data_IF_513872346239
#
_entry.id   IF_513872346239
#
_cell.length_a   1.000
_cell.length_b   1.000
_cell.length_c   1.000
_cell.angle_alpha   90.00
_cell.angle_beta   90.00
_cell.angle_gamma   90.00
#
_symmetry.space_group_name_H-M   'P 1'
#
loop_
_entity.id
_entity.type
_entity.pdbx_description
1 polymer ?
#
# COMPACT_ATOMS: atom_id res chain seq x y z
N UNK A 1 -89.30 -33.44 20.85
CA UNK A 1 -90.19 -34.48 21.16
C UNK A 1 -89.49 -35.46 20.58
N UNK A 2 -88.86 -36.85 20.74
CA UNK A 2 -87.64 -36.94 21.62
C UNK A 2 -86.34 -37.59 21.35
N UNK A 3 -86.16 -37.61 22.31
CA UNK A 3 -84.82 -39.10 22.88
C UNK A 3 -83.37 -39.35 21.78
N UNK A 4 -82.71 -39.63 23.31
CA UNK A 4 -81.32 -40.03 23.41
C UNK A 4 -81.44 -41.46 22.89
N UNK A 5 -81.32 -42.54 22.82
CA UNK A 5 -79.47 -42.57 24.10
C UNK A 5 -78.26 -42.94 23.27
N UNK A 6 -77.84 -42.81 24.50
CA UNK A 6 -76.13 -43.76 24.71
C UNK A 6 -75.87 -45.08 24.46
N UNK A 7 -74.60 -45.46 23.82
CA UNK A 7 -73.95 -46.34 24.54
C UNK A 7 -72.49 -46.11 23.90
N UNK A 8 -71.56 -45.95 24.90
CA UNK A 8 -70.23 -46.85 25.34
C UNK A 8 -69.47 -47.48 24.55
N UNK A 9 -68.24 -46.40 24.51
CA UNK A 9 -66.88 -47.62 24.93
C UNK A 9 -66.88 -48.85 24.72
N UNK A 10 -65.22 -49.10 23.75
CA UNK A 10 -64.47 -50.00 23.66
C UNK A 10 -63.36 -49.04 23.14
N UNK A 11 -62.39 -49.04 24.50
CA UNK A 11 -60.90 -48.45 24.31
C UNK A 11 -60.29 -49.76 23.80
N UNK A 12 -60.09 -49.52 22.31
CA UNK A 12 -58.57 -50.54 21.92
C UNK A 12 -57.71 -50.19 21.72
N UNK A 13 -56.40 -50.47 22.08
CA UNK A 13 -55.04 -50.12 22.62
C UNK A 13 -54.43 -50.89 21.28
N UNK A 14 -54.23 -50.07 20.33
CA UNK A 14 -53.07 -50.35 19.12
C UNK A 14 -51.96 -50.15 19.27
N UNK A 15 -50.96 -51.41 19.84
CA UNK A 15 -49.37 -50.91 19.86
C UNK A 15 -49.45 -50.81 18.70
N UNK A 16 -48.79 -49.77 18.25
CA UNK A 16 -48.05 -49.44 17.19
C UNK A 16 -46.10 -49.96 16.98
N UNK A 17 -45.78 -50.80 16.63
CA UNK A 17 -44.96 -51.39 16.92
C UNK A 17 -43.88 -50.53 15.36
N UNK A 18 -42.95 -49.23 15.78
CA UNK A 18 -42.25 -48.74 15.08
C UNK A 18 -40.91 -49.55 15.07
N UNK A 19 -40.96 -49.48 13.68
CA UNK A 19 -39.76 -50.27 13.17
C UNK A 19 -38.86 -49.53 12.65
N UNK A 20 -38.14 -49.16 13.83
CA UNK A 20 -36.87 -48.30 13.13
C UNK A 20 -35.77 -49.00 12.44
N UNK A 21 -36.32 -48.97 10.89
CA UNK A 21 -35.45 -49.13 9.57
C UNK A 21 -34.60 -48.18 9.74
N UNK A 22 -33.47 -48.57 10.52
CA UNK A 22 -31.94 -47.86 9.82
C UNK A 22 -31.75 -47.60 8.29
N UNK A 23 -31.83 -46.56 8.18
CA UNK A 23 -31.59 -45.93 6.90
C UNK A 23 -29.97 -45.68 6.98
N UNK A 24 -29.07 -46.65 6.12
CA UNK A 24 -27.41 -46.37 5.83
C UNK A 24 -27.33 -44.93 5.57
N UNK A 25 -26.55 -44.42 7.03
CA UNK A 25 -26.15 -42.98 7.07
C UNK A 25 -25.40 -42.25 5.77
N UNK A 26 -25.97 -41.51 4.91
CA UNK A 26 -25.50 -40.48 4.21
C UNK A 26 -24.39 -39.32 5.56
N UNK A 27 -23.40 -40.03 5.40
CA UNK A 27 -22.60 -39.26 6.06
C UNK A 27 -22.69 -37.87 4.99
N UNK A 28 -23.04 -37.01 5.63
CA UNK A 28 -23.05 -35.42 5.00
C UNK A 28 -21.76 -35.52 5.84
N UNK A 29 -20.41 -35.52 4.23
CA UNK A 29 -18.96 -34.83 4.43
C UNK A 29 -19.39 -33.37 5.13
N UNK A 30 -19.32 -33.27 6.89
CA UNK A 30 -18.92 -31.92 6.96
C UNK A 30 -17.99 -31.49 5.93
N UNK A 31 -18.55 -30.62 4.92
CA UNK A 31 -17.91 -29.06 4.45
C UNK A 31 -17.15 -28.14 5.62
N UNK A 32 -16.15 -28.76 6.14
CA UNK A 32 -14.76 -28.10 6.62
C UNK A 32 -15.69 -26.38 6.25
N UNK A 33 -16.38 -25.17 7.07
CA UNK A 33 -16.09 -24.40 6.47
C UNK A 33 -14.97 -23.18 6.49
N UNK A 34 -13.73 -23.95 6.32
CA UNK A 34 -12.32 -23.37 6.20
C UNK A 34 -12.80 -22.08 5.24
N UNK A 35 -12.42 -20.97 5.60
CA UNK A 35 -12.65 -19.33 4.50
C UNK A 35 -12.05 -19.80 3.69
N UNK A 36 -12.67 -20.06 2.28
CA UNK A 36 -11.85 -20.09 1.13
C UNK A 36 -11.03 -19.26 0.67
N UNK A 37 -10.58 -18.13 1.59
CA UNK A 37 -9.64 -17.19 0.99
C UNK A 37 -9.26 -16.74 2.71
N UNK A 38 -7.95 -16.45 2.92
CA UNK A 38 -7.19 -16.15 4.27
C UNK A 38 -6.52 -14.91 4.24
N UNK A 39 -6.24 -14.39 3.13
CA UNK A 39 -5.63 -13.49 3.23
C UNK A 39 -5.89 -12.14 3.67
N UNK A 40 -5.47 -11.25 4.53
CA UNK A 40 -6.40 -10.20 5.25
C UNK A 40 -6.72 -9.71 4.09
N UNK A 41 -5.97 -8.83 3.24
CA UNK A 41 -6.35 -8.18 2.19
C UNK A 41 -8.00 -8.52 1.46
N UNK A 42 -8.00 -9.81 0.95
CA UNK A 42 -8.84 -10.62 0.33
C UNK A 42 -10.01 -10.27 1.13
N UNK A 43 -9.62 -10.99 2.49
CA UNK A 43 -11.02 -11.24 3.34
C UNK A 43 -11.82 -9.74 3.77
N UNK A 44 -10.81 -8.62 4.03
CA UNK A 44 -11.47 -7.24 4.13
C UNK A 44 -12.47 -6.87 3.02
N UNK A 45 -11.93 -7.38 1.41
CA UNK A 45 -12.03 -6.61 0.64
C UNK A 45 -13.69 -7.44 0.33
N UNK A 46 -14.20 -8.67 0.81
CA UNK A 46 -14.87 -9.41 0.20
C UNK A 46 -15.97 -8.75 1.71
N UNK A 47 -15.77 -7.68 2.23
CA UNK A 47 -16.74 -7.13 3.47
C UNK A 47 -17.51 -6.50 2.22
N UNK A 48 -17.23 -5.72 0.96
CA UNK A 48 -17.36 -4.30 0.27
C UNK A 48 -18.27 -5.28 -0.70
N UNK A 49 -18.42 -6.22 -1.15
CA UNK A 49 -19.11 -7.39 -2.33
C UNK A 49 -20.22 -6.82 -2.67
N UNK A 50 -20.50 -6.65 -3.66
CA UNK A 50 -22.20 -5.79 -3.88
C UNK A 50 -22.15 -4.56 -3.42
N UNK A 51 -21.73 -3.60 -2.67
CA UNK A 51 -21.96 -2.77 -2.04
C UNK A 51 -21.10 -1.54 -3.05
N UNK A 52 -21.35 0.12 -2.80
CA UNK A 52 -20.55 1.07 -3.30
C UNK A 52 -19.47 1.37 -3.46
N UNK A 53 -18.26 1.20 -3.48
CA UNK A 53 -16.47 0.83 -3.40
C UNK A 53 -15.99 2.56 -3.87
N UNK A 54 -16.36 2.89 -4.44
CA UNK A 54 -16.04 4.31 -5.01
C UNK A 54 -14.91 4.12 -6.40
N UNK A 55 -14.01 5.06 -6.58
CA UNK A 55 -13.38 4.31 -7.60
C UNK A 55 -12.31 3.03 -6.93
N UNK A 56 -11.87 2.40 -8.26
CA UNK A 56 -10.64 0.83 -7.90
C UNK A 56 -9.76 1.45 -7.11
N UNK A 57 -9.17 2.93 -7.50
CA UNK A 57 -7.75 3.21 -6.76
C UNK A 57 -7.77 3.25 -4.94
N UNK A 58 -9.13 4.30 -4.90
CA UNK A 58 -9.49 4.77 -3.28
C UNK A 58 -10.31 3.17 -3.17
N UNK A 59 -10.77 2.20 -3.24
CA UNK A 59 -11.38 1.24 -2.98
C UNK A 59 -10.04 0.28 -1.88
N UNK A 60 -9.00 0.21 -3.55
CA UNK A 60 -7.66 -0.40 -3.07
C UNK A 60 -6.85 0.31 -1.72
N UNK A 61 -6.72 1.63 -1.73
CA UNK A 61 -6.38 2.04 -0.37
C UNK A 61 -6.91 1.93 0.61
N UNK A 62 -8.82 1.97 1.16
CA UNK A 62 -8.70 1.85 2.18
C UNK A 62 -8.91 0.38 2.60
N UNK A 63 -9.03 -0.82 1.50
CA UNK A 63 -9.33 -1.86 1.61
C UNK A 63 -7.40 -2.34 2.37
N UNK A 64 -6.27 -1.88 1.63
CA UNK A 64 -4.86 -1.68 2.18
C UNK A 64 -4.72 -1.35 3.61
N UNK A 65 -5.25 -0.71 4.09
CA UNK A 65 -5.20 0.05 5.42
C UNK A 65 -6.16 -0.66 5.85
N UNK A 66 -7.14 -0.76 5.81
CA UNK A 66 -8.13 -1.76 6.86
C UNK A 66 -7.37 -3.08 7.29
N UNK A 67 -6.93 -3.69 6.47
CA UNK A 67 -6.43 -5.03 6.31
C UNK A 67 -4.88 -4.86 7.08
N UNK A 68 -4.48 -4.32 7.24
CA UNK A 68 -3.23 -4.04 7.30
C UNK A 68 -2.55 -2.69 8.34
N UNK A 69 -3.23 -1.58 8.22
CA UNK A 69 -2.72 -0.55 8.80
C UNK A 69 -1.76 -0.05 8.01
N UNK A 70 -1.27 -0.35 7.08
CA UNK A 70 -0.72 0.55 5.94
C UNK A 70 -1.63 1.37 4.99
N UNK A 71 -0.50 2.59 5.14
CA UNK A 71 -1.02 3.42 4.07
C UNK A 71 -0.28 3.49 2.62
N UNK A 72 -1.10 3.26 1.48
CA UNK A 72 -0.58 3.18 0.13
C UNK A 72 -0.96 4.91 -0.16
N UNK A 73 0.35 5.28 -0.85
CA UNK A 73 0.60 6.64 -1.40
C UNK A 73 -0.56 7.31 -2.21
N UNK A 74 -0.11 8.45 -2.54
CA UNK A 74 -1.18 8.92 -3.04
C UNK A 74 -0.32 8.44 -4.99
N UNK A 75 1.20 8.34 -5.20
CA UNK A 75 1.36 8.08 -6.32
C UNK A 75 0.83 6.91 -6.60
N UNK A 76 0.00 6.73 -7.96
CA UNK A 76 -0.77 5.76 -8.68
C UNK A 76 -0.02 4.73 -8.97
N UNK A 77 1.56 4.71 -8.94
CA UNK A 77 2.43 3.35 -9.43
C UNK A 77 3.44 3.24 -7.83
N UNK A 78 3.63 4.48 -7.59
CA UNK A 78 4.84 4.16 -6.38
C UNK A 78 4.33 4.47 -5.13
N UNK A 79 2.97 4.73 -5.17
CA UNK A 79 2.10 5.01 -3.60
C UNK A 79 2.17 3.37 -2.93
N UNK A 80 2.45 1.91 -3.58
CA UNK A 80 2.33 0.90 -3.00
C UNK A 80 3.97 0.83 -2.36
N UNK A 81 4.40 1.05 -2.55
CA UNK A 81 6.02 1.07 -2.06
C UNK A 81 6.16 1.70 -0.76
N UNK A 82 4.97 2.58 -0.51
CA UNK A 82 4.64 3.48 0.89
C UNK A 82 4.26 2.66 2.10
N UNK A 83 3.28 1.82 1.33
CA UNK A 83 2.59 0.67 1.96
C UNK A 83 3.45 -0.60 2.50
N UNK A 84 5.02 -0.42 2.28
CA UNK A 84 6.14 -1.28 2.02
C UNK A 84 6.35 -2.69 0.88
N UNK A 85 5.14 -2.42 -0.01
CA UNK A 85 5.44 -3.53 -1.05
C UNK A 85 6.47 -3.76 -1.59
N UNK A 86 6.30 -4.84 -2.41
CA UNK A 86 7.39 -5.39 -3.58
C UNK A 86 6.80 -5.40 -4.84
N UNK A 87 7.45 -5.43 -5.70
CA UNK A 87 6.34 -5.37 -6.93
C UNK A 87 7.27 -6.97 -7.37
N UNK A 88 6.23 -7.63 -7.77
CA UNK A 88 6.29 -9.28 -8.40
C UNK A 88 6.03 -9.12 -9.91
N UNK A 89 6.74 -10.26 -10.73
CA UNK A 89 6.28 -10.93 -11.46
C UNK A 89 4.63 -11.10 -11.74
N UNK A 90 4.10 -11.13 -12.68
CA UNK A 90 2.40 -11.28 -12.44
C UNK A 90 2.33 -12.92 -12.25
N UNK A 91 2.99 -13.67 -13.06
CA UNK A 91 3.05 -14.83 -13.25
C UNK A 91 3.32 -15.44 -11.47
N UNK A 92 3.82 -14.97 -10.76
CA UNK A 92 4.01 -15.00 -9.56
C UNK A 92 3.00 -14.38 -8.44
N UNK A 93 2.47 -13.49 -8.70
CA UNK A 93 1.13 -12.91 -7.99
C UNK A 93 0.37 -14.21 -7.84
N UNK A 94 -0.50 -13.93 -6.41
CA UNK A 94 -1.00 -14.56 -5.39
C UNK A 94 -1.99 -13.81 -4.92
N UNK A 95 -2.85 -14.43 -3.64
CA UNK A 95 -4.02 -14.45 -2.72
C UNK A 95 -3.29 -13.02 -2.04
N UNK A 96 -4.23 -11.83 -2.38
CA UNK A 96 -3.95 -10.90 -1.46
C UNK A 96 -2.92 -9.70 -2.29
N UNK A 97 -2.24 -10.37 -3.29
CA UNK A 97 -1.44 -9.42 -4.39
C UNK A 97 -2.18 -8.48 -4.36
N UNK A 98 -1.66 -7.17 -5.46
CA UNK A 98 -2.74 -5.76 -6.15
C UNK A 98 -1.79 -6.05 -7.81
N UNK A 99 -3.08 -6.24 -8.21
CA UNK A 99 -3.02 -5.75 -9.74
C UNK A 99 -2.90 -4.15 -9.98
N UNK A 100 -2.36 -3.81 -11.33
CA UNK A 100 -2.25 -2.25 -11.45
C UNK A 100 -2.43 -2.23 -12.79
N UNK A 101 -2.87 -1.72 -13.72
CA UNK A 101 -2.72 -1.00 -14.91
C UNK A 101 -2.69 -0.24 -14.68
N UNK A 102 -0.64 0.72 -15.21
CA UNK A 102 -0.84 1.83 -15.06
C UNK A 102 0.42 2.45 -16.44
N UNK A 103 0.29 3.78 -16.51
CA UNK A 103 1.08 4.18 -17.83
C UNK A 103 2.54 5.00 -16.99
N UNK A 104 3.63 4.36 -17.19
CA UNK A 104 4.34 4.59 -16.39
C UNK A 104 5.21 5.75 -16.31
N UNK A 105 4.46 6.06 -17.62
CA UNK A 105 5.05 8.03 -17.83
C UNK A 105 4.24 8.96 -17.01
N UNK A 106 3.15 8.19 -16.36
CA UNK A 106 2.28 9.34 -15.85
C UNK A 106 1.50 8.98 -14.67
N UNK A 107 2.01 8.96 -13.59
CA UNK A 107 2.00 8.39 -12.23
C UNK A 107 1.56 8.74 -11.46
N UNK A 108 0.94 10.36 -11.39
CA UNK A 108 -0.05 11.14 -10.23
C UNK A 108 -0.73 10.40 -9.77
N UNK A 109 -1.06 10.48 -8.54
CA UNK A 109 -2.32 10.29 -7.86
C UNK A 109 -3.71 10.93 -7.91
N UNK A 110 -3.62 11.75 -9.57
CA UNK A 110 -4.67 12.70 -9.81
C UNK A 110 -4.59 12.01 -11.65
N UNK A 111 -3.87 11.44 -11.59
CA UNK A 111 -4.03 10.88 -12.85
C UNK A 111 -5.74 10.05 -13.27
N UNK A 112 -6.25 10.80 -13.99
CA UNK A 112 -7.35 10.08 -14.53
C UNK A 112 -7.74 10.32 -16.21
N UNK A 113 -6.85 9.19 -16.66
CA UNK A 113 -7.46 8.40 -18.13
C UNK A 113 -7.97 7.13 -18.32
N UNK A 114 -8.32 6.91 -20.03
CA UNK A 114 -8.48 5.37 -19.84
C UNK A 114 -7.91 4.14 -19.74
N UNK A 115 -8.13 3.11 -19.31
CA UNK A 115 -7.55 2.11 -19.22
C UNK A 115 -6.73 2.35 -17.83
N UNK A 116 -6.75 3.07 -16.50
CA UNK A 116 -6.01 2.87 -15.80
C UNK A 116 -7.18 2.00 -14.55
N UNK A 117 -6.68 0.99 -14.21
CA UNK A 117 -7.13 -0.04 -13.05
C UNK A 117 -6.77 -0.85 -11.91
N UNK A 118 -7.10 -1.03 -11.34
CA UNK A 118 -6.40 -1.66 -9.85
C UNK A 118 -7.51 -2.86 -8.98
N UNK A 119 -7.27 -3.78 -8.92
CA UNK A 119 -7.81 -5.39 -8.75
C UNK A 119 -6.44 -6.10 -7.75
N UNK A 120 -7.90 -6.61 -7.15
CA UNK A 120 -7.10 -7.34 -5.52
C UNK A 120 -6.97 -9.08 -6.08
N UNK A 121 -5.84 -9.82 -5.93
CA UNK A 121 -5.93 -10.84 -6.62
C UNK A 121 -6.48 -11.36 -5.12
N UNK A 122 -7.66 -12.72 -6.13
CA UNK A 122 -8.17 -13.33 -4.97
C UNK A 122 -7.61 -15.02 -5.77
N UNK A 123 -7.10 -14.90 -6.66
CA UNK A 123 -6.19 -16.46 -7.26
C UNK A 123 -6.20 -16.28 -8.55
N UNK A 124 -4.72 -16.55 -8.74
CA UNK A 124 -3.96 -16.94 -10.30
C UNK A 124 -4.25 -18.16 -10.78
N UNK A 125 -4.85 -18.17 -11.92
CA UNK A 125 -5.46 -19.34 -12.80
C UNK A 125 -4.03 -19.55 -13.61
N UNK A 126 -3.37 -18.77 -13.79
CA UNK A 126 -2.12 -19.05 -14.93
C UNK A 126 -2.45 -18.83 -16.26
N UNK A 127 -1.40 -18.23 -17.20
CA UNK A 127 -1.77 -18.04 -18.24
C UNK A 127 -2.16 -16.42 -18.71
N UNK A 128 -1.50 -15.78 -17.90
CA UNK A 128 -2.02 -14.63 -17.08
C UNK A 128 -3.32 -14.09 -16.74
N UNK A 129 -4.17 -15.09 -16.65
CA UNK A 129 -5.44 -15.27 -16.09
C UNK A 129 -5.56 -14.54 -14.79
N UNK A 130 -6.68 -14.47 -14.05
CA UNK A 130 -6.53 -13.85 -12.32
C UNK A 130 -8.21 -14.02 -12.47
N UNK A 131 -8.73 -14.37 -11.04
CA UNK A 131 -9.72 -14.05 -10.34
C UNK A 131 -9.45 -13.12 -9.35
N UNK A 132 -10.34 -11.99 -9.60
CA UNK A 132 -9.72 -10.67 -8.86
C UNK A 132 -11.30 -10.32 -8.18
N UNK A 133 -11.09 -8.71 -7.11
CA UNK A 133 -11.66 -8.17 -6.51
C UNK A 133 -11.85 -7.04 -6.93
N UNK A 134 -12.58 -6.33 -7.43
CA UNK A 134 -12.16 -4.65 -7.34
C UNK A 134 -13.38 -4.01 -7.46
N UNK A 135 -13.09 -2.67 -7.62
CA UNK A 135 -14.53 -1.43 -7.89
C UNK A 135 -13.96 -1.04 -8.80
N UNK A 136 -15.66 -0.28 -9.77
CA UNK A 136 -15.49 0.36 -10.70
C UNK A 136 -15.38 0.05 -11.95
N UNK A 137 -15.23 -1.35 -12.15
CA UNK A 137 -14.91 -2.33 -13.60
C UNK A 137 -15.71 -1.95 -14.09
N UNK A 138 -16.91 -1.64 -13.94
CA UNK A 138 -18.39 -1.11 -15.19
C UNK A 138 -18.82 0.32 -14.86
N UNK A 139 -17.82 1.14 -14.66
CA UNK A 139 -18.09 2.56 -14.09
C UNK A 139 -19.39 2.87 -13.12
N UNK A 140 -19.53 2.00 -12.08
CA UNK A 140 -20.61 2.10 -11.61
C UNK A 140 -20.27 2.08 -9.60
N UNK A 141 -19.31 2.06 -9.61
CA UNK A 141 -17.71 2.03 -8.31
C UNK A 141 -18.81 1.14 -7.65
N UNK A 142 -19.07 0.11 -7.89
CA UNK A 142 -19.75 -1.16 -7.61
C UNK A 142 -18.48 -2.46 -7.04
N UNK A 143 -17.85 -2.74 -5.93
CA UNK A 143 -17.53 -3.82 -5.67
C UNK A 143 -18.01 -5.29 -6.19
N UNK A 144 -17.34 -5.94 -6.98
CA UNK A 144 -17.33 -7.59 -7.52
C UNK A 144 -16.02 -8.06 -7.63
N UNK A 145 -16.73 -9.23 -7.33
CA UNK A 145 -15.37 -10.27 -7.60
C UNK A 145 -15.47 -10.76 -9.50
N UNK A 146 -14.91 -10.69 -9.65
CA UNK A 146 -14.74 -11.46 -11.11
C UNK A 146 -13.79 -11.95 -11.44
N UNK A 147 -14.04 -13.27 -13.12
CA UNK A 147 -13.08 -14.30 -13.03
C UNK A 147 -12.71 -13.97 -14.49
N UNK A 148 -11.62 -14.51 -14.78
CA UNK A 148 -10.74 -14.60 -16.60
C UNK A 148 -10.13 -12.75 -16.33
N UNK A 149 -9.87 -12.05 -15.48
CA UNK A 149 -9.43 -10.84 -15.86
C UNK A 149 -7.63 -10.87 -16.27
N UNK A 150 -7.20 -11.07 -17.43
CA UNK A 150 -6.10 -10.52 -17.83
C UNK A 150 -5.93 -9.20 -17.82
N UNK A 151 -4.85 -8.41 -16.88
CA UNK A 151 -4.43 -7.26 -16.94
C UNK A 151 -3.54 -6.92 -18.39
N UNK A 152 -3.23 -7.67 -18.88
CA UNK A 152 -1.82 -7.41 -19.84
C UNK A 152 -3.06 -6.89 -21.28
N UNK A 153 -3.76 -8.10 -21.70
CA UNK A 153 -5.22 -7.15 -22.10
C UNK A 153 -5.68 -6.69 -21.70
N UNK A 154 -6.21 -6.00 -21.04
CA UNK A 154 -6.96 -4.92 -19.98
C UNK A 154 -6.15 -3.90 -20.79
N UNK A 155 -4.70 -3.48 -20.78
CA UNK A 155 -4.04 -2.81 -21.13
C UNK A 155 -3.72 -2.37 -22.28
N UNK A 156 -3.97 -3.29 -23.27
CA UNK A 156 -4.02 -2.95 -24.75
C UNK A 156 -5.09 -2.84 -25.40
N UNK A 157 -6.32 -2.55 -24.87
CA UNK A 157 -7.28 -1.89 -24.95
C UNK A 157 -7.72 -0.94 -25.41
N UNK A 158 -6.82 0.00 -24.44
CA UNK A 158 -7.41 1.05 -24.69
C UNK A 158 -6.29 1.81 -25.41
N UNK A 159 -5.17 1.55 -26.49
CA UNK A 159 -4.68 1.93 -27.82
C UNK A 159 -3.42 3.42 -26.96
N UNK A 160 -3.65 2.47 -25.79
CA UNK A 160 -2.31 3.48 -24.95
C UNK A 160 -1.56 2.32 -24.77
N UNK A 161 -0.12 2.76 -25.66
CA UNK A 161 1.06 1.75 -25.85
C UNK A 161 2.03 1.98 -24.39
N UNK A 162 1.42 2.87 -23.80
CA UNK A 162 2.43 2.54 -22.52
C UNK A 162 2.13 2.28 -21.55
N UNK A 163 0.47 1.69 -21.56
CA UNK A 163 -0.36 1.11 -20.54
C UNK A 163 0.77 -0.47 -20.17
N UNK A 164 1.15 -0.55 -18.93
CA UNK A 164 1.53 -1.60 -18.01
C UNK A 164 1.18 -2.31 -17.10
N UNK A 165 1.40 -3.54 -16.80
CA UNK A 165 0.33 -4.30 -15.96
C UNK A 165 1.40 -4.90 -15.03
N UNK A 166 1.35 -4.45 -13.71
CA UNK A 166 2.08 -4.38 -12.73
C UNK A 166 1.48 -5.37 -11.49
N UNK A 167 2.22 -5.67 -10.41
CA UNK A 167 1.80 -6.53 -9.77
C UNK A 167 2.53 -6.60 -8.46
N UNK A 168 1.72 -5.81 -7.64
CA UNK A 168 2.48 -5.43 -5.71
C UNK A 168 1.83 -6.50 -4.51
N UNK A 169 2.98 -7.18 -3.82
CA UNK A 169 2.90 -7.67 -2.88
C UNK A 169 2.74 -6.88 -1.67
N UNK A 170 1.73 -6.13 -0.42
CA UNK A 170 2.16 -5.70 0.89
C UNK A 170 2.26 -7.02 1.99
N UNK A 171 3.08 -6.17 2.53
CA UNK A 171 3.27 -7.36 3.97
C UNK A 171 2.31 -7.25 4.82
N UNK A 172 2.00 -8.32 5.03
CA UNK A 172 0.54 -8.75 6.29
C UNK A 172 1.45 -9.39 7.68
N UNK A 173 1.01 -8.80 8.50
CA UNK A 173 1.37 -9.21 9.72
C UNK A 173 0.24 -10.57 9.92
N UNK A 174 1.51 -11.52 10.21
CA UNK A 174 1.04 -12.97 10.54
C UNK A 174 1.14 -13.86 9.27
N UNK A 175 1.08 -13.76 7.82
CA UNK A 175 0.99 -14.82 7.11
C UNK A 175 2.89 -15.27 6.89
N UNK A 176 2.75 -16.30 7.96
CA UNK A 176 3.66 -17.15 7.83
C UNK A 176 3.58 -17.87 6.78
N UNK A 177 4.68 -17.47 5.30
CA UNK A 177 4.75 -18.40 4.45
C UNK A 177 5.69 -18.06 3.29
N UNK A 178 6.47 -18.50 3.70
CA UNK A 178 7.85 -19.38 3.05
C UNK A 178 8.43 -18.08 1.45
N UNK A 179 9.47 -17.89 2.09
CA UNK A 179 10.77 -17.58 0.94
C UNK A 179 10.32 -16.15 0.49
N UNK A 180 11.54 -15.32 0.87
CA UNK A 180 12.08 -14.36 0.44
C UNK A 180 12.25 -13.29 0.85
N UNK A 181 12.86 -12.99 2.36
CA UNK A 181 13.75 -12.13 2.86
C UNK A 181 14.07 -11.02 1.83
N UNK A 182 13.45 -10.33 1.23
CA UNK A 182 14.09 -8.86 0.33
C UNK A 182 13.85 -7.92 1.92
N UNK A 183 14.86 -7.26 2.32
CA UNK A 183 15.01 -5.54 3.09
C UNK A 183 13.90 -5.24 3.03
N UNK A 184 13.13 -5.30 3.97
CA UNK A 184 12.29 -3.94 4.28
C UNK A 184 13.19 -2.65 3.62
N UNK A 185 12.72 -2.54 2.56
CA UNK A 185 13.00 -1.00 2.50
C UNK A 185 13.03 -0.40 3.35
N UNK A 186 13.79 0.28 4.43
CA UNK A 186 14.08 0.54 5.26
C UNK A 186 13.48 1.99 5.52
N UNK A 187 12.48 2.43 6.15
CA UNK A 187 12.06 3.69 6.03
C UNK A 187 13.68 4.16 6.62
N UNK A 188 14.31 5.17 5.93
CA UNK A 188 15.51 6.14 6.10
C UNK A 188 15.19 6.75 7.24
N UNK A 189 15.72 6.88 8.65
CA UNK A 189 15.16 7.18 9.41
C UNK A 189 15.93 8.46 8.91
N UNK A 190 15.68 9.38 8.95
CA UNK A 190 16.25 10.94 8.76
C UNK A 190 15.89 11.61 10.11
N UNK A 191 17.15 11.83 10.39
CA UNK A 191 17.48 13.19 11.40
C UNK A 191 17.93 14.16 11.12
N UNK A 192 17.81 15.54 11.58
CA UNK A 192 18.34 16.70 11.74
C UNK A 192 20.23 16.21 11.74
N UNK A 193 20.48 16.82 10.51
CA UNK A 193 21.75 16.84 10.37
C UNK A 193 22.30 15.71 9.47
N UNK A 194 21.26 14.63 8.58
CA UNK A 194 21.47 13.56 7.80
C UNK A 194 21.71 14.64 6.45
N UNK A 195 22.71 13.66 5.95
CA UNK A 195 23.00 14.23 4.31
C UNK A 195 22.10 12.86 3.55
N UNK A 196 21.26 13.52 2.51
CA UNK A 196 20.66 12.97 1.61
C UNK A 196 20.83 13.24 -0.03
N UNK A 197 20.25 12.14 -0.84
CA UNK A 197 20.03 12.98 -2.23
C UNK A 197 18.92 12.45 -2.44
N UNK A 198 18.47 13.14 -3.61
CA UNK A 198 17.02 13.35 -4.27
C UNK A 198 16.98 11.96 -5.33
N UNK A 199 15.95 10.77 -5.34
CA UNK A 199 16.06 10.25 -5.91
C UNK A 199 14.14 9.42 -6.32
N UNK A 200 13.65 10.16 -7.30
CA UNK A 200 12.72 10.32 -7.63
C UNK A 200 12.50 9.97 -8.93
N UNK A 201 13.39 8.98 -9.26
CA UNK A 201 13.87 8.37 -10.46
C UNK A 201 13.11 9.32 -12.44
N UNK A 202 14.33 10.34 -12.07
CA UNK A 202 13.95 11.26 -13.09
C UNK A 202 13.03 12.50 -13.49
N UNK A 203 11.96 12.45 -12.25
CA UNK A 203 10.42 13.00 -12.14
C UNK A 203 11.06 14.28 -11.81
N UNK A 204 12.21 14.54 -10.75
CA UNK A 204 12.60 15.14 -9.69
C UNK A 204 11.62 15.68 -8.57
N UNK A 205 11.89 16.32 -7.73
CA UNK A 205 11.64 16.24 -6.57
C UNK A 205 10.76 17.57 -6.16
N UNK A 206 9.98 17.87 -5.77
CA UNK A 206 9.13 19.42 -5.53
C UNK A 206 9.73 19.88 -4.01
N UNK A 207 10.00 20.48 -3.79
CA UNK A 207 10.62 21.68 -3.01
C UNK A 207 8.85 22.59 -2.16
N UNK A 208 8.65 22.34 -1.40
CA UNK A 208 7.55 23.03 -1.01
C UNK A 208 7.81 24.29 -0.07
N UNK A 209 6.57 24.96 0.25
CA UNK A 209 6.71 25.70 1.50
C UNK A 209 6.68 25.02 2.57
N UNK A 210 5.60 24.03 3.01
CA UNK A 210 5.15 23.67 4.17
C UNK A 210 5.19 21.70 3.29
N UNK A 211 4.83 21.15 4.98
CA UNK A 211 4.50 19.79 4.42
C UNK A 211 3.20 19.72 4.04
N UNK A 212 2.69 18.67 3.24
CA UNK A 212 1.50 18.44 2.57
C UNK A 212 1.67 18.61 1.05
N UNK A 213 0.52 17.76 0.61
CA UNK A 213 0.90 18.30 -1.45
C UNK A 213 0.20 19.44 -1.91
N UNK A 214 -0.73 20.10 -0.91
CA UNK A 214 -1.26 21.03 -1.35
C UNK A 214 -0.64 22.38 -0.99
N UNK A 215 0.37 22.35 -0.12
CA UNK A 215 1.45 23.03 -0.37
C UNK A 215 2.22 23.90 -0.82
N UNK A 216 2.32 25.13 -1.08
CA UNK A 216 3.09 25.58 -2.39
C UNK A 216 4.20 25.42 -3.14
N UNK A 217 4.47 25.01 -4.13
CA UNK A 217 5.97 24.23 -4.51
C UNK A 217 6.49 25.64 -4.85
N UNK A 218 8.15 25.71 -4.22
CA UNK A 218 9.02 26.67 -4.00
C UNK A 218 9.99 26.32 -5.66
N UNK A 219 10.35 25.55 -5.73
CA UNK A 219 11.11 24.36 -6.93
C UNK A 219 10.96 23.40 -6.83
N UNK A 220 11.91 22.57 -7.81
CA UNK A 220 11.91 21.52 -8.60
C UNK A 220 12.65 20.96 -8.42
N UNK A 221 13.55 20.22 -7.40
CA UNK A 221 15.07 19.70 -7.48
C UNK A 221 14.89 18.44 -7.95
N UNK A 222 16.40 18.17 -9.30
CA UNK A 222 16.45 17.61 -9.82
C UNK A 222 17.26 15.98 -9.23
N UNK A 223 17.05 15.06 -9.99
CA UNK A 223 17.38 13.66 -9.03
C UNK A 223 19.01 13.86 -8.61
N UNK A 224 19.65 13.16 -7.69
CA UNK A 224 20.97 13.25 -7.15
C UNK A 224 21.07 14.56 -6.48
N UNK A 225 20.12 15.58 -6.67
CA UNK A 225 20.44 17.05 -5.37
C UNK A 225 20.69 16.94 -4.04
N UNK A 226 22.19 16.95 -3.59
CA UNK A 226 22.48 16.61 -2.38
C UNK A 226 21.46 17.53 -1.39
N UNK A 227 20.83 17.29 -0.21
CA UNK A 227 19.89 17.64 0.63
C UNK A 227 20.54 17.64 2.22
N UNK A 228 20.51 18.49 2.93
CA UNK A 228 20.42 18.07 4.23
C UNK A 228 19.18 18.64 4.87
N UNK A 229 18.86 17.12 6.09
CA UNK A 229 17.85 17.34 7.17
C UNK A 229 18.28 18.21 8.07
N UNK A 230 16.66 19.19 8.13
CA UNK A 230 16.34 20.41 9.08
C UNK A 230 15.50 19.87 10.29
N UNK A 231 15.07 18.77 10.07
CA UNK A 231 13.68 18.38 11.14
C UNK A 231 14.04 17.21 12.18
N UNK A 232 13.81 17.73 12.97
CA UNK A 232 13.96 16.77 13.86
C UNK A 232 13.62 15.21 13.90
N UNK A 233 12.32 15.19 13.27
CA UNK A 233 11.45 14.28 12.98
C UNK A 233 10.67 14.17 11.97
N UNK A 234 10.47 13.49 10.79
CA UNK A 234 9.41 13.94 10.06
C UNK A 234 8.30 14.75 10.66
N UNK A 235 7.44 15.01 9.96
CA UNK A 235 5.57 15.49 9.44
C UNK A 235 4.86 14.49 8.98
N UNK A 236 3.99 13.89 9.62
CA UNK A 236 3.23 12.80 8.30
C UNK A 236 1.71 13.99 8.35
N UNK A 237 1.72 14.40 7.10
CA UNK A 237 0.61 15.29 6.53
C UNK A 237 0.37 14.18 5.14
N UNK A 238 -1.17 14.42 4.72
CA UNK A 238 -1.72 13.58 3.21
C UNK A 238 -1.02 12.27 3.45
N UNK A 239 -0.66 11.14 4.25
CA UNK A 239 -0.46 10.11 4.15
C UNK A 239 0.95 10.08 3.63
N UNK A 240 2.09 10.94 4.18
CA UNK A 240 3.27 10.77 3.91
C UNK A 240 4.03 11.45 4.59
N UNK A 241 5.50 11.32 4.96
CA UNK A 241 6.14 11.77 5.81
C UNK A 241 6.88 12.60 5.40
N UNK A 242 6.95 14.16 5.27
CA UNK A 242 7.85 15.11 5.25
C UNK A 242 8.78 15.56 6.10
N UNK A 243 9.79 16.13 5.64
CA UNK A 243 10.81 16.77 6.20
C UNK A 243 11.54 18.09 5.69
N UNK A 244 11.68 18.84 6.24
CA UNK A 244 12.42 20.00 5.76
C UNK A 244 14.00 19.59 5.37
N UNK A 245 14.24 20.31 4.41
CA UNK A 245 15.74 20.42 4.21
C UNK A 245 16.27 21.30 3.91
N UNK A 246 17.32 21.58 3.96
CA UNK A 246 18.30 22.51 2.98
C UNK A 246 19.06 22.14 1.88
N UNK A 247 18.87 22.78 0.68
CA UNK A 247 19.18 22.63 -0.72
C UNK A 247 19.97 23.36 -1.25
N UNK A 248 20.92 23.53 -2.35
CA UNK A 248 21.25 24.60 -2.87
C UNK A 248 20.32 25.51 -3.56
N UNK A 249 19.01 25.34 -3.23
CA UNK A 249 17.94 26.13 -4.12
C UNK A 249 17.20 26.78 -3.08
N UNK A 250 17.72 26.88 -1.74
CA UNK A 250 16.89 26.67 -0.45
C UNK A 250 16.25 25.87 0.53
N UNK A 251 15.83 26.21 1.73
CA UNK A 251 15.28 25.75 2.14
C UNK A 251 13.72 25.21 2.17
N UNK A 252 13.30 23.73 2.54
CA UNK A 252 11.57 23.77 2.17
C UNK A 252 11.65 22.08 2.72
N UNK A 253 10.09 21.48 2.16
CA UNK A 253 9.44 20.62 2.72
C UNK A 253 9.75 19.83 1.53
N UNK A 254 10.24 18.47 1.85
CA UNK A 254 9.97 17.45 0.27
C UNK A 254 9.31 16.00 1.45
N UNK A 255 8.70 15.44 0.19
CA UNK A 255 8.35 13.97 0.74
C UNK A 255 9.60 12.98 0.91
N UNK A 256 9.55 12.68 2.13
CA UNK A 256 10.87 11.49 2.74
C UNK A 256 11.13 10.71 1.84
N UNK A 257 10.13 10.22 1.50
CA UNK A 257 10.17 9.15 0.49
C UNK A 257 10.76 8.63 -0.75
N UNK A 258 11.37 10.23 -0.85
CA UNK A 258 12.44 10.51 -2.38
C UNK A 258 13.22 10.70 -1.98
N UNK A 259 13.97 10.94 -0.47
CA UNK A 259 15.75 10.62 -0.37
C UNK A 259 15.82 9.43 0.04
N UNK A 260 17.02 9.51 -0.67
CA UNK A 260 18.34 8.65 -0.31
C UNK A 260 19.45 8.81 0.53
N UNK A 261 19.31 8.44 1.97
CA UNK A 261 20.41 8.79 2.81
C UNK A 261 21.71 8.43 2.31
N UNK A 262 22.81 9.20 2.39
CA UNK A 262 24.13 9.21 2.16
C UNK A 262 24.83 8.44 3.82
N UNK A 263 25.22 6.81 3.93
CA UNK A 263 25.75 6.66 4.79
C UNK A 263 27.03 7.58 4.90
N UNK A 264 27.73 8.20 5.31
CA UNK A 264 29.66 8.57 4.96
C UNK A 264 30.22 7.12 5.45
N UNK A 265 30.74 6.35 4.55
CA UNK A 265 31.43 5.59 4.22
C UNK A 265 32.34 5.94 5.68
N UNK A 266 32.74 4.82 6.71
CA UNK A 266 33.65 5.11 8.01
C UNK A 266 35.05 6.29 7.02
N UNK A 267 35.56 6.88 7.93
CA UNK A 267 37.00 7.48 7.53
C UNK A 267 37.86 7.08 7.90
N UNK A 268 38.20 6.12 6.37
CA UNK A 268 39.50 5.76 6.60
C UNK A 268 40.35 6.87 7.35
N UNK A 269 40.86 6.46 8.35
CA UNK A 269 42.16 6.56 9.43
C UNK A 269 43.66 6.71 8.12
N UNK A 270 43.71 8.12 7.91
CA UNK A 270 44.65 8.11 7.26
C UNK A 270 45.16 9.55 7.01
N UNK A 271 45.92 10.40 7.78
CA UNK A 271 46.40 11.42 7.00
C UNK A 271 46.44 12.87 7.97
N UNK A 272 46.62 12.78 9.50
CA UNK A 272 46.76 14.23 9.81
C UNK A 272 47.55 14.96 9.39
N UNK A 273 46.59 15.84 8.61
CA UNK A 273 47.40 16.91 8.60
C UNK A 273 47.49 17.87 9.57
N UNK A 274 48.71 18.67 9.93
CA UNK A 274 48.45 19.73 10.57
C UNK A 274 47.37 20.67 10.83
N UNK A 275 46.94 21.27 11.70
CA UNK A 275 46.19 22.50 11.65
C UNK A 275 47.08 23.64 12.30
N UNK A 276 47.03 24.06 11.27
CA UNK A 276 47.76 25.78 10.97
C UNK A 276 46.35 26.54 12.12
N UNK A 277 46.80 26.46 13.32
CA UNK A 277 46.35 27.74 14.15
C UNK A 277 46.81 29.29 13.66
N UNK A 278 46.32 29.71 13.31
CA UNK A 278 46.02 31.57 12.97
C UNK A 278 45.77 31.86 14.30
N UNK A 279 46.95 32.56 14.57
CA UNK A 279 46.38 33.50 16.07
C UNK A 279 46.38 34.80 15.11
N UNK A 280 45.13 34.92 15.72
CA UNK A 280 44.86 36.56 15.67
C UNK A 280 45.26 37.34 16.36
N UNK A 281 47.03 37.98 16.47
CA UNK A 281 47.09 39.53 17.25
C UNK A 281 46.29 40.56 17.10
N UNK A 282 45.30 40.64 18.20
CA UNK A 282 44.73 41.69 18.15
C UNK A 282 45.41 43.04 18.76
N UNK A 283 46.22 44.12 18.10
CA UNK A 283 46.74 45.02 18.77
C UNK A 283 46.22 45.77 19.74
N UNK A 284 46.39 45.94 21.00
CA UNK A 284 45.85 46.64 22.13
C UNK A 284 46.78 48.28 21.67
N UNK A 285 45.61 49.14 21.42
CA UNK A 285 46.09 50.86 21.18
C UNK A 285 45.75 51.10 22.72
N UNK A 286 46.88 51.14 23.25
CA UNK A 286 46.54 51.96 24.50
C UNK A 286 47.05 53.13 24.40
N UNK A 287 45.48 54.27 24.36
CA UNK A 287 45.74 55.38 24.69
C UNK A 287 45.84 56.18 25.82
N UNK A 288 47.27 56.58 25.81
CA UNK A 288 47.36 57.26 26.91
C UNK A 288 47.07 58.93 26.82
N UNK A 289 46.26 59.47 28.02
CA UNK A 289 45.59 60.71 28.71
C UNK A 289 47.09 61.43 28.64
N UNK A 290 47.41 62.43 28.20
CA UNK A 290 48.26 63.78 29.24
C UNK A 290 47.71 64.79 29.56
N UNK A 291 47.97 65.27 30.61
CA UNK A 291 47.19 66.13 30.96
C UNK A 291 46.55 67.53 30.40
#
# INVERSE_FOLDING_TARGET
>A
MPLSPHRLALAGLLTLIAVVGAIPGVILAATDPSPRYTHPIVVTALKYEGAWGGQCWTFMQRVVFEATGREVGFDYRHGFFDAGASEVPLSEAREGDIIQVADDRHTSGDADYSGLHTAIVMENKGGGEFKVIDSNANWDEVVRVREGYNPTEAAARYGNPNLRAHAYRIPVKGAAGAGGSSPAAGRVSLAAGDRAVVAADGDGLNLRKAPGTSAKILTKLADSTAVTVLSQSPVSVDGRDWVNVSTPSGDGWVAAQYLKKQTVGGASTGGQRPITTWRVTIPIVSGGVQP
#
